data_IF_007703979823
#
_entry.id   IF_007703979823
#
_cell.length_a   1.000
_cell.length_b   1.000
_cell.length_c   1.000
_cell.angle_alpha   90.00
_cell.angle_beta   90.00
_cell.angle_gamma   90.00
#
_symmetry.space_group_name_H-M   'P 1'
#
loop_
_entity.id
_entity.type
_entity.pdbx_description
1 polymer ?
#
# COMPACT_ATOMS: atom_id res chain seq x y z
N UNK A 1 -57.22 26.41 56.46
CA UNK A 1 -56.07 25.61 56.91
C UNK A 1 -56.09 24.32 56.26
N UNK A 2 -55.57 24.15 55.26
CA UNK A 2 -54.16 24.19 54.51
C UNK A 2 -54.71 23.72 53.06
N UNK A 3 -54.19 24.88 52.57
CA UNK A 3 -54.63 24.81 50.70
C UNK A 3 -53.11 24.89 50.15
N UNK A 4 -52.14 24.50 50.72
CA UNK A 4 -50.60 24.73 50.39
C UNK A 4 -49.79 23.44 50.06
N UNK A 5 -50.21 22.11 50.11
CA UNK A 5 -49.52 20.86 50.05
C UNK A 5 -50.00 20.28 48.55
N UNK A 6 -50.34 20.99 47.65
CA UNK A 6 -51.11 19.87 46.24
C UNK A 6 -50.11 20.55 45.12
N UNK A 7 -49.45 21.33 45.21
CA UNK A 7 -48.85 22.32 44.01
C UNK A 7 -47.13 21.72 44.19
N UNK A 8 -46.15 21.23 45.03
CA UNK A 8 -44.83 20.19 44.95
C UNK A 8 -45.09 19.34 44.59
N UNK A 9 -45.96 18.49 44.33
CA UNK A 9 -46.05 16.58 43.88
C UNK A 9 -45.76 16.92 41.97
N UNK A 10 -46.59 17.84 41.23
CA UNK A 10 -46.76 18.00 39.80
C UNK A 10 -45.51 18.44 39.07
N UNK A 11 -44.45 19.06 39.69
CA UNK A 11 -43.56 19.65 39.23
C UNK A 11 -42.65 18.90 39.15
N UNK A 12 -42.21 17.68 40.14
CA UNK A 12 -40.73 16.75 40.45
C UNK A 12 -40.94 15.87 39.00
N UNK A 13 -42.37 15.57 38.59
CA UNK A 13 -42.40 14.53 37.66
C UNK A 13 -42.87 14.83 35.92
N UNK A 14 -42.24 15.85 35.76
CA UNK A 14 -42.29 16.61 34.31
C UNK A 14 -40.55 16.71 34.08
N UNK A 15 -39.45 16.83 35.26
CA UNK A 15 -38.24 17.03 34.92
C UNK A 15 -37.32 15.55 34.80
N UNK A 16 -38.49 14.21 35.27
CA UNK A 16 -37.89 13.29 35.27
C UNK A 16 -37.99 12.08 34.18
N UNK A 17 -38.66 12.49 33.13
CA UNK A 17 -39.64 12.29 31.81
C UNK A 17 -38.38 12.70 30.51
N UNK A 18 -37.51 14.20 30.86
CA UNK A 18 -37.05 14.16 30.04
C UNK A 18 -35.26 13.90 29.46
N UNK A 19 -35.07 13.27 30.34
CA UNK A 19 -33.22 12.83 30.96
C UNK A 19 -32.92 11.32 29.89
N UNK A 20 -34.77 10.49 29.74
CA UNK A 20 -34.26 9.30 29.45
C UNK A 20 -34.31 8.91 27.65
N UNK A 21 -34.30 10.35 26.65
CA UNK A 21 -34.14 10.21 25.55
C UNK A 21 -33.15 10.83 24.72
N UNK A 22 -31.65 11.40 25.44
CA UNK A 22 -30.70 11.36 25.10
C UNK A 22 -29.61 10.33 24.61
N UNK A 23 -30.02 8.67 25.28
CA UNK A 23 -28.80 7.50 24.96
C UNK A 23 -28.97 6.88 23.41
N UNK A 24 -29.22 7.39 22.78
CA UNK A 24 -28.66 6.57 21.45
C UNK A 24 -28.39 7.37 20.32
N UNK A 25 -26.78 8.08 20.52
CA UNK A 25 -26.53 8.08 19.57
C UNK A 25 -25.57 6.94 19.41
N UNK A 26 -25.61 6.77 18.01
CA UNK A 26 -25.37 5.21 17.18
C UNK A 26 -23.73 5.62 16.79
N UNK A 27 -22.99 5.03 18.05
CA UNK A 27 -21.22 4.77 18.04
C UNK A 27 -20.94 4.30 17.23
N UNK A 28 -21.25 4.74 15.86
CA UNK A 28 -20.73 4.35 14.28
C UNK A 28 -19.05 4.81 14.89
N UNK A 29 -18.09 3.83 14.62
CA UNK A 29 -16.84 3.80 15.08
C UNK A 29 -16.43 5.20 13.90
N UNK A 30 -15.61 5.77 14.27
CA UNK A 30 -15.41 7.30 13.71
C UNK A 30 -14.09 6.51 12.26
N UNK A 31 -13.86 5.39 12.38
CA UNK A 31 -13.26 4.77 11.39
C UNK A 31 -14.34 4.39 9.80
N UNK A 32 -15.63 4.11 10.57
CA UNK A 32 -16.62 3.55 9.71
C UNK A 32 -17.25 4.71 9.02
N UNK A 33 -17.71 5.84 9.74
CA UNK A 33 -18.01 7.32 9.12
C UNK A 33 -17.64 7.76 8.00
N UNK A 34 -16.03 7.15 8.51
CA UNK A 34 -14.64 7.76 7.34
C UNK A 34 -14.67 6.81 6.41
N UNK A 35 -15.10 5.83 6.21
CA UNK A 35 -14.87 5.07 5.08
C UNK A 35 -15.85 5.50 4.20
N UNK A 36 -17.31 5.58 5.03
CA UNK A 36 -18.87 5.60 4.05
C UNK A 36 -18.78 7.33 3.39
N UNK A 37 -17.85 8.25 3.87
CA UNK A 37 -17.50 9.28 3.70
C UNK A 37 -16.79 9.76 2.27
N UNK A 38 -16.21 8.24 2.81
CA UNK A 38 -15.27 8.13 1.09
C UNK A 38 -15.68 7.66 0.06
N UNK A 39 -16.62 6.80 0.65
CA UNK A 39 -17.81 5.88 -0.97
C UNK A 39 -18.75 6.73 -0.97
N UNK A 40 -19.42 7.37 -0.58
CA UNK A 40 -20.62 8.07 -0.90
C UNK A 40 -20.22 9.26 -1.77
N UNK A 41 -18.91 9.72 -2.11
CA UNK A 41 -18.51 10.57 -3.23
C UNK A 41 -18.44 9.63 -4.43
N UNK A 42 -18.71 8.39 -4.57
CA UNK A 42 -18.88 7.85 -5.49
C UNK A 42 -19.83 8.53 -6.93
N UNK A 43 -19.55 9.12 -7.94
CA UNK A 43 -20.18 9.84 -8.80
C UNK A 43 -20.57 8.12 -9.50
N UNK A 44 -21.70 7.99 -10.27
CA UNK A 44 -22.21 6.78 -11.45
C UNK A 44 -20.89 7.08 -12.74
N UNK A 45 -19.60 6.63 -12.40
CA UNK A 45 -18.85 6.82 -13.80
C UNK A 45 -17.50 6.07 -13.40
N UNK A 46 -16.84 4.98 -14.46
CA UNK A 46 -15.61 5.10 -14.37
C UNK A 46 -14.91 5.82 -13.35
N UNK A 47 -14.32 5.41 -12.28
CA UNK A 47 -13.60 6.95 -11.60
C UNK A 47 -12.30 6.99 -12.36
N UNK A 48 -12.28 8.48 -12.78
CA UNK A 48 -10.89 8.97 -13.33
C UNK A 48 -9.68 8.66 -12.75
N UNK A 49 -9.01 8.35 -13.15
CA UNK A 49 -7.66 7.64 -12.82
C UNK A 49 -6.87 8.47 -11.45
N UNK A 50 -7.43 9.94 -11.77
CA UNK A 50 -6.90 10.99 -10.70
C UNK A 50 -7.65 10.64 -9.68
N UNK A 51 -9.54 10.64 -9.95
CA UNK A 51 -10.02 10.57 -8.42
C UNK A 51 -9.91 9.09 -8.01
N UNK A 52 -9.67 7.63 -8.52
CA UNK A 52 -8.95 7.00 -7.99
C UNK A 52 -7.87 6.93 -7.38
N UNK A 53 -6.95 7.92 -7.52
CA UNK A 53 -5.89 7.86 -6.77
C UNK A 53 -5.90 8.39 -5.81
N UNK A 54 -6.45 9.56 -5.87
CA UNK A 54 -6.95 10.33 -4.57
C UNK A 54 -7.69 9.75 -3.35
N UNK A 55 -8.46 9.16 -3.74
CA UNK A 55 -8.94 8.44 -2.66
C UNK A 55 -8.20 6.74 -1.99
N UNK A 56 -7.50 6.20 -2.85
CA UNK A 56 -6.19 5.05 -2.69
C UNK A 56 -5.33 6.11 -1.58
N UNK A 57 -5.11 7.28 -1.84
CA UNK A 57 -3.97 7.99 -1.01
C UNK A 57 -4.69 8.38 0.93
N UNK A 58 -5.85 8.82 0.25
CA UNK A 58 -6.77 8.88 1.96
C UNK A 58 -6.89 7.81 2.67
N UNK A 59 -7.36 6.52 1.98
CA UNK A 59 -7.31 4.80 2.67
C UNK A 59 -6.17 4.44 2.79
N UNK A 60 -5.19 5.02 2.44
CA UNK A 60 -3.48 4.65 2.91
C UNK A 60 -3.35 5.41 3.94
N UNK A 61 -3.86 6.41 3.83
CA UNK A 61 -3.42 7.17 5.04
C UNK A 61 -3.88 7.33 6.41
N UNK A 62 -5.39 6.44 6.10
CA UNK A 62 -5.73 6.23 7.46
C UNK A 62 -6.01 4.62 7.86
N UNK A 63 -5.21 3.83 6.97
CA UNK A 63 -4.65 2.67 7.26
C UNK A 63 -5.31 1.46 6.59
N UNK A 64 -5.85 2.02 5.46
CA UNK A 64 -7.06 0.94 5.10
C UNK A 64 -6.41 0.55 3.64
N UNK A 65 -5.16 -0.65 3.80
CA UNK A 65 -4.88 -0.78 2.90
C UNK A 65 -5.13 -1.51 1.91
N UNK A 66 -5.78 -2.22 2.47
CA UNK A 66 -6.18 -3.14 1.44
C UNK A 66 -6.95 -2.47 0.12
N UNK A 67 -8.35 -1.84 0.96
CA UNK A 67 -9.04 -0.83 -0.02
C UNK A 67 -8.06 0.53 -0.81
N UNK A 68 -7.09 0.91 0.04
CA UNK A 68 -5.99 1.59 -0.63
C UNK A 68 -5.41 0.85 -2.27
N UNK A 69 -5.09 -0.36 -1.67
CA UNK A 69 -4.57 -1.21 -2.90
C UNK A 69 -5.40 -1.17 -4.33
N UNK A 70 -7.01 -1.50 -3.75
CA UNK A 70 -8.03 -1.81 -4.99
C UNK A 70 -8.04 -0.45 -5.77
N UNK A 71 -8.00 0.92 -5.17
CA UNK A 71 -8.65 1.72 -5.68
C UNK A 71 -7.24 2.41 -6.46
N UNK A 72 -5.81 2.13 -6.28
CA UNK A 72 -4.75 2.19 -6.97
C UNK A 72 -4.56 1.64 -7.99
N UNK A 73 -4.94 0.28 -7.87
CA UNK A 73 -5.54 -1.20 -8.95
C UNK A 73 -6.47 -0.18 -9.63
N UNK A 74 -7.50 0.69 -9.48
CA UNK A 74 -8.00 1.44 -10.36
C UNK A 74 -7.60 2.44 -11.59
N UNK A 75 -6.85 3.01 -10.34
CA UNK A 75 -6.21 4.44 -11.21
C UNK A 75 -4.99 3.78 -11.95
N UNK A 76 -4.48 3.08 -11.84
CA UNK A 76 -3.94 1.79 -12.48
C UNK A 76 -3.88 1.85 -13.83
N UNK A 77 -5.10 2.02 -14.44
CA UNK A 77 -5.91 1.70 -15.69
C UNK A 77 -5.87 3.31 -16.58
N UNK A 78 -5.91 4.10 -15.75
CA UNK A 78 -5.49 5.19 -16.89
C UNK A 78 -3.54 5.35 -17.12
N UNK A 79 -3.52 5.50 -18.39
CA UNK A 79 -1.91 5.59 -18.49
C UNK A 79 -1.16 6.73 -17.98
N UNK A 80 -2.30 7.72 -17.46
CA UNK A 80 -1.42 8.72 -16.73
C UNK A 80 -1.19 8.80 -15.36
N UNK A 81 -1.78 7.23 -14.82
CA UNK A 81 -1.44 6.94 -13.52
C UNK A 81 -0.68 5.59 -13.25
N UNK A 82 -0.84 4.78 -14.42
CA UNK A 82 -0.20 3.53 -14.33
C UNK A 82 1.06 3.04 -13.69
N UNK A 83 2.07 3.88 -13.52
CA UNK A 83 3.09 3.56 -12.62
C UNK A 83 3.07 4.06 -11.19
N UNK A 84 2.22 5.20 -10.98
CA UNK A 84 2.20 5.99 -9.82
C UNK A 84 0.95 4.99 -9.33
N UNK A 85 0.15 4.48 -9.64
CA UNK A 85 -0.80 3.40 -9.63
C UNK A 85 -0.14 2.55 -8.83
N UNK A 86 0.49 1.29 -9.59
CA UNK A 86 1.33 0.27 -9.33
C UNK A 86 2.23 0.40 -8.25
N UNK A 87 2.69 1.78 -8.14
CA UNK A 87 3.44 1.74 -6.67
C UNK A 87 3.36 2.29 -5.72
N UNK A 88 1.88 2.69 -5.57
CA UNK A 88 1.19 3.23 -4.04
C UNK A 88 0.36 1.60 -3.74
N UNK A 89 -0.01 1.00 -4.89
CA UNK A 89 -0.55 -0.19 -5.02
C UNK A 89 0.21 -1.20 -4.57
N UNK A 90 1.64 -1.45 -4.43
CA UNK A 90 2.41 -2.32 -3.71
C UNK A 90 3.01 -1.59 -2.34
N UNK A 91 3.42 -0.09 -2.48
CA UNK A 91 3.41 -0.08 -0.67
C UNK A 91 2.24 0.01 0.12
N UNK A 92 1.16 0.15 -0.19
CA UNK A 92 -0.27 -0.36 0.48
C UNK A 92 -0.64 -1.54 0.75
N UNK A 93 -0.17 -2.25 -0.26
CA UNK A 93 -0.34 -3.96 0.02
C UNK A 93 1.42 -4.43 0.87
N UNK A 94 2.16 -3.95 0.86
CA UNK A 94 3.16 -3.96 1.98
C UNK A 94 2.68 -3.72 2.86
N UNK A 95 2.45 -2.71 3.87
CA UNK A 95 2.02 -2.22 4.60
C UNK A 95 0.78 -3.33 5.72
N UNK A 96 0.18 -3.96 4.52
CA UNK A 96 -1.08 -4.80 5.00
C UNK A 96 -0.63 -6.10 5.22
N UNK A 97 0.82 -6.17 4.94
CA UNK A 97 0.97 -7.48 4.89
C UNK A 97 1.37 -8.17 3.84
N UNK A 98 0.75 -8.11 3.08
CA UNK A 98 0.50 -8.52 1.89
C UNK A 98 1.73 -8.49 0.74
N UNK A 99 3.00 -9.27 1.21
CA UNK A 99 4.37 -9.02 0.68
C UNK A 99 4.28 -9.50 -0.58
N UNK A 100 3.91 -10.78 -0.87
CA UNK A 100 3.87 -11.27 -2.51
C UNK A 100 3.07 -10.49 -3.19
N UNK A 101 1.98 -10.33 -2.89
CA UNK A 101 1.08 -8.97 -3.63
C UNK A 101 1.75 -7.99 -4.15
N UNK A 102 2.62 -7.11 -2.92
CA UNK A 102 3.26 -5.99 -3.02
C UNK A 102 4.60 -6.25 -4.02
N UNK A 103 5.40 -7.50 -4.07
CA UNK A 103 6.33 -7.80 -4.99
C UNK A 103 5.75 -7.86 -6.81
N UNK A 104 4.46 -8.34 -6.65
CA UNK A 104 3.76 -8.09 -7.99
C UNK A 104 3.15 -6.97 -8.32
N UNK A 105 2.64 -6.03 -7.61
CA UNK A 105 2.51 -4.52 -8.35
C UNK A 105 3.74 -3.79 -8.66
N UNK A 106 5.06 -3.95 -7.55
CA UNK A 106 6.13 -3.59 -7.96
C UNK A 106 7.11 -4.06 -9.11
N UNK A 107 6.76 -5.03 -9.58
CA UNK A 107 7.24 -5.78 -10.73
C UNK A 107 6.19 -5.13 -11.71
N UNK A 108 4.79 -4.77 -11.88
CA UNK A 108 3.88 -4.29 -13.21
C UNK A 108 4.35 -2.97 -12.76
N UNK A 109 4.80 -2.39 -11.87
CA UNK A 109 5.40 -1.09 -12.16
C UNK A 109 6.44 -0.28 -12.68
N UNK A 110 7.45 -1.57 -12.63
CA UNK A 110 8.88 -1.75 -13.30
C UNK A 110 8.61 -1.89 -15.26
N UNK A 111 7.51 -2.68 -15.65
CA UNK A 111 7.14 -2.77 -16.47
C UNK A 111 6.35 -1.81 -17.53
N UNK A 112 5.87 -0.38 -17.05
CA UNK A 112 5.71 0.44 -17.26
C UNK A 112 6.59 1.16 -17.83
N UNK A 113 6.64 1.38 -19.53
CA UNK A 113 7.57 2.02 -20.36
C UNK A 113 7.45 3.54 -19.86
N UNK A 114 8.95 4.05 -20.60
CA UNK A 114 8.96 5.94 -19.48
C UNK A 114 8.53 6.51 -18.81
N UNK A 115 9.10 5.78 -17.66
CA UNK A 115 9.83 5.48 -16.59
C UNK A 115 10.50 6.69 -16.39
N UNK A 116 10.74 7.54 -15.51
CA UNK A 116 11.69 8.62 -14.85
C UNK A 116 12.64 7.71 -14.32
N UNK A 117 14.03 7.83 -14.60
CA UNK A 117 14.97 7.13 -14.08
C UNK A 117 15.16 6.79 -12.13
N UNK A 118 14.35 8.45 -11.98
CA UNK A 118 14.20 8.57 -10.57
C UNK A 118 12.89 7.75 -9.76
N UNK A 119 12.07 7.66 -10.31
CA UNK A 119 11.26 5.95 -10.09
C UNK A 119 11.51 5.50 -9.72
N UNK A 120 11.81 4.59 -11.35
CA UNK A 120 12.36 2.95 -11.88
C UNK A 120 13.58 3.15 -9.97
N UNK A 121 14.32 3.57 -9.86
CA UNK A 121 15.15 3.36 -9.07
C UNK A 121 14.34 3.05 -7.28
N UNK A 122 13.57 4.29 -6.88
CA UNK A 122 12.50 4.33 -5.72
C UNK A 122 12.04 2.49 -5.76
N UNK A 123 11.21 2.29 -7.06
CA UNK A 123 10.44 1.07 -7.14
C UNK A 123 11.66 -0.25 -6.61
N UNK A 124 12.48 0.12 -7.36
CA UNK A 124 13.71 -0.92 -7.56
C UNK A 124 14.07 -1.09 -5.82
N UNK A 125 14.41 -0.23 -5.09
CA UNK A 125 14.94 -0.29 -3.68
C UNK A 125 13.57 -0.41 -3.14
N UNK A 126 11.98 -0.35 -3.11
CA UNK A 126 10.85 -0.85 -2.46
C UNK A 126 10.77 -2.71 -2.89
N UNK A 127 10.98 -2.49 -3.90
CA UNK A 127 11.14 -4.66 -4.55
C UNK A 127 12.26 -4.93 -3.54
N UNK A 128 13.32 -4.59 -3.46
CA UNK A 128 14.41 -5.36 -3.37
C UNK A 128 14.10 -5.51 -1.83
N UNK A 129 13.88 -4.03 -0.75
CA UNK A 129 12.90 -4.31 0.73
C UNK A 129 12.09 -5.48 0.50
N UNK A 130 10.98 -5.09 0.00
CA UNK A 130 10.01 -6.33 0.13
C UNK A 130 10.39 -8.04 -0.18
N UNK A 131 11.35 -7.93 -1.28
CA UNK A 131 11.95 -9.71 -1.14
C UNK A 131 12.49 -9.68 -0.37
N UNK A 132 13.62 -9.26 0.50
CA UNK A 132 14.63 -8.97 1.56
C UNK A 132 13.96 -9.96 2.72
N UNK A 133 12.31 -9.01 2.77
CA UNK A 133 11.88 -9.57 4.22
C UNK A 133 11.31 -10.77 4.04
N UNK A 134 10.82 -11.27 2.65
CA UNK A 134 10.06 -12.22 1.88
C UNK A 134 11.51 -13.77 2.13
N UNK A 135 12.45 -13.22 2.82
CA UNK A 135 13.63 -14.32 2.64
C UNK A 135 14.13 -14.54 0.95
N UNK A 136 13.44 -13.74 -0.28
CA UNK A 136 14.00 -14.21 -1.39
C UNK A 136 15.12 -13.49 -2.10
N UNK A 137 16.09 -14.03 -1.16
CA UNK A 137 17.35 -13.54 -1.54
C UNK A 137 18.45 -13.25 -2.72
N UNK A 138 17.79 -14.24 -3.33
CA UNK A 138 18.67 -14.10 -5.10
C UNK A 138 18.30 -12.81 -5.39
N UNK A 139 16.77 -13.00 -5.60
CA UNK A 139 15.94 -11.18 -6.47
C UNK A 139 15.90 -10.23 -5.95
N UNK A 140 15.77 -10.61 -4.29
CA UNK A 140 16.83 -9.06 -3.64
C UNK A 140 18.12 -8.27 -4.12
N UNK A 141 18.89 -9.35 -4.36
CA UNK A 141 20.27 -8.82 -5.02
C UNK A 141 20.13 -8.65 -6.43
N UNK A 142 19.23 -9.10 -6.77
CA UNK A 142 19.26 -8.47 -8.77
C UNK A 142 18.52 -7.09 -8.72
N UNK A 143 17.48 -6.95 -7.98
CA UNK A 143 16.78 -5.81 -7.67
C UNK A 143 17.69 -4.78 -7.42
N UNK A 144 18.79 -4.92 -6.51
CA UNK A 144 19.49 -4.17 -5.63
C UNK A 144 20.97 -3.70 -7.05
N UNK A 145 21.42 -4.92 -7.44
CA UNK A 145 22.28 -4.93 -8.55
C UNK A 145 21.79 -4.06 -9.17
N UNK A 146 20.32 -3.99 -9.57
CA UNK A 146 19.97 -3.23 -11.12
C UNK A 146 19.93 -1.48 -10.52
N UNK A 147 19.50 -1.90 -9.64
CA UNK A 147 19.25 -0.11 -8.74
C UNK A 147 20.76 0.45 -8.49
N UNK A 148 21.91 -0.45 -8.35
CA UNK A 148 23.10 0.18 -7.98
C UNK A 148 23.78 0.55 -9.21
N UNK A 149 23.41 0.25 -10.68
CA UNK A 149 23.53 0.09 -11.87
C UNK A 149 22.92 1.57 -12.30
N UNK A 150 21.55 1.83 -12.04
CA UNK A 150 20.75 3.24 -12.40
C UNK A 150 21.53 3.89 -11.15
N UNK A 151 21.61 4.07 -9.80
CA UNK A 151 22.00 4.73 -8.59
C UNK A 151 23.14 4.16 -8.03
N UNK A 152 24.36 4.54 -8.49
CA UNK A 152 25.25 3.64 -7.58
C UNK A 152 25.18 4.36 -6.07
N UNK A 153 25.23 5.20 -5.70
CA UNK A 153 25.11 5.89 -4.38
C UNK A 153 23.61 5.82 -3.74
N UNK A 154 22.56 5.43 -4.23
CA UNK A 154 21.22 5.59 -3.49
C UNK A 154 21.01 4.66 -1.91
N UNK A 155 20.99 5.29 -1.34
CA UNK A 155 20.50 5.23 0.02
C UNK A 155 21.71 4.07 0.29
N UNK A 156 21.01 2.90 1.38
CA UNK A 156 22.12 2.05 1.57
C UNK A 156 22.22 0.07 0.91
N UNK A 157 21.57 0.75 -0.51
CA UNK A 157 21.66 -0.44 -1.40
C UNK A 157 23.13 -1.61 -1.63
N UNK A 158 24.17 -0.53 -1.61
CA UNK A 158 25.57 -1.32 -1.69
C UNK A 158 25.83 -2.13 -0.63
N UNK A 159 25.56 -1.12 0.95
CA UNK A 159 25.67 -2.20 1.87
C UNK A 159 24.72 -3.86 2.23
N UNK A 160 23.56 -3.19 1.58
CA UNK A 160 22.42 -4.11 1.33
C UNK A 160 23.01 -5.27 0.55
N UNK A 161 23.53 -5.64 -0.70
CA UNK A 161 24.00 -6.37 -1.85
C UNK A 161 25.09 -7.11 -0.93
N UNK A 162 26.32 -6.29 -0.42
CA UNK A 162 27.57 -6.80 0.36
C UNK A 162 26.53 -7.90 1.89
N UNK A 163 25.91 -7.30 2.67
CA UNK A 163 25.38 -8.16 3.10
C UNK A 163 24.73 -9.40 2.88
N UNK A 164 23.39 -9.22 1.98
CA UNK A 164 22.85 -10.27 1.26
C UNK A 164 24.06 -11.38 0.47
N UNK A 165 24.82 -10.72 0.27
CA UNK A 165 25.97 -11.88 -0.40
C UNK A 165 26.19 -12.80 0.28
N UNK A 166 26.54 -12.18 1.52
CA UNK A 166 27.42 -13.15 2.55
C UNK A 166 26.59 -14.34 3.16
N UNK A 167 25.31 -13.48 2.97
CA UNK A 167 23.98 -14.59 3.55
C UNK A 167 23.63 -16.07 2.64
N UNK A 168 24.18 -15.60 0.87
CA UNK A 168 23.66 -16.75 0.73
C UNK A 168 24.66 -17.24 0.09
N UNK A 169 25.73 -17.12 0.41
CA UNK A 169 27.16 -17.75 0.49
C UNK A 169 27.09 -19.21 1.07
N UNK A 170 27.00 -18.56 2.93
CA UNK A 170 26.42 -19.03 3.63
C UNK A 170 25.12 -19.96 3.72
N UNK A 171 24.30 -19.65 2.77
CA UNK A 171 22.87 -20.35 2.45
C UNK A 171 23.16 -21.73 1.22
N UNK A 172 24.01 -21.21 0.23
CA UNK A 172 24.38 -22.24 -0.94
C UNK A 172 25.49 -23.64 -0.07
N UNK A 173 26.16 -22.80 0.61
CA UNK A 173 26.86 -23.77 1.15
C UNK A 173 26.27 -24.89 1.83
N UNK A 174 25.52 -24.37 2.32
CA UNK A 174 24.63 -25.51 3.70
C UNK A 174 23.61 -26.51 2.54
N UNK A 175 23.21 -26.42 1.68
CA UNK A 175 21.91 -26.65 0.96
C UNK A 175 22.44 -27.41 -0.96
N UNK A 176 23.80 -26.78 -1.21
CA UNK A 176 24.38 -27.37 -2.68
C UNK A 176 23.26 -26.82 -3.65
N UNK A 177 22.28 -26.19 -3.60
CA UNK A 177 21.07 -25.65 -5.01
C UNK A 177 21.31 -24.16 -5.74
N UNK A 178 21.53 -24.95 -7.38
CA UNK A 178 21.55 -23.83 -7.93
C UNK A 178 20.56 -22.37 -7.97
N UNK A 179 20.57 -21.77 -9.10
CA UNK A 179 19.43 -20.71 -9.13
C UNK A 179 17.86 -20.93 -9.48
N UNK A 180 17.12 -20.58 -8.77
CA UNK A 180 15.85 -20.69 -9.36
C UNK A 180 15.53 -20.79 -10.54
N UNK A 181 14.55 -21.00 -11.49
CA UNK A 181 14.31 -20.96 -12.67
C UNK A 181 14.22 -19.67 -13.10
N UNK A 182 13.52 -18.83 -11.87
CA UNK A 182 12.65 -17.65 -11.88
C UNK A 182 13.87 -16.52 -12.05
N UNK A 183 14.66 -16.46 -11.39
CA UNK A 183 15.98 -15.55 -11.80
C UNK A 183 16.59 -15.64 -13.06
N UNK A 184 16.44 -16.78 -13.85
CA UNK A 184 16.93 -16.83 -15.50
C UNK A 184 15.84 -16.46 -16.62
N UNK A 185 14.47 -15.99 -15.88
CA UNK A 185 13.41 -15.33 -16.76
C UNK A 185 12.95 -14.46 -16.48
N UNK A 186 13.55 -13.30 -15.16
CA UNK A 186 13.42 -11.96 -14.98
C UNK A 186 14.52 -11.29 -15.71
N UNK A 187 16.10 -12.22 -15.63
CA UNK A 187 17.07 -11.69 -15.75
C UNK A 187 16.67 -11.37 -17.49
N UNK A 188 16.14 -12.83 -18.44
CA UNK A 188 15.63 -12.87 -19.63
C UNK A 188 14.33 -11.15 -20.20
N UNK A 189 13.54 -10.76 -19.50
CA UNK A 189 12.30 -9.90 -19.50
C UNK A 189 13.18 -8.99 -19.65
N UNK A 190 14.40 -8.86 -18.99
CA UNK A 190 14.73 -7.34 -18.51
C UNK A 190 16.06 -6.75 -18.84
N UNK A 191 16.81 -7.88 -19.34
CA UNK A 191 17.82 -7.69 -20.72
C UNK A 191 17.14 -7.13 -22.32
N UNK A 192 15.73 -7.51 -22.22
CA UNK A 192 14.88 -7.21 -23.36
C UNK A 192 14.50 -5.94 -23.61
N UNK A 193 14.08 -5.22 -22.01
CA UNK A 193 13.78 -3.82 -21.85
C UNK A 193 14.73 -2.93 -22.02
N UNK A 194 15.86 -3.24 -21.50
CA UNK A 194 16.94 -2.27 -21.73
C UNK A 194 17.98 -2.37 -23.19
N UNK A 195 17.54 -3.51 -23.98
CA UNK A 195 18.08 -3.30 -25.46
C UNK A 195 17.26 -2.34 -26.48
N UNK A 196 15.74 -2.25 -26.11
CA UNK A 196 14.65 -1.59 -26.66
C UNK A 196 14.26 0.06 -26.65
N UNK A 197 15.23 0.38 -25.93
CA UNK A 197 15.20 1.65 -25.45
C UNK A 197 16.73 2.86 -25.41
N UNK A 198 16.82 2.52 -27.09
CA UNK A 198 18.19 3.24 -27.66
C UNK A 198 17.31 3.99 -28.76
#
# INVERSE_FOLDING_TARGET
>A
MDETNALSLTQENHLASNQASLVNEDHVPIQEARVQAVENTASIGTPDGYEAYERGLVLKNVGLFRQAAEHFEQAAQDPAYVLKGFAQMGLSLKKGGKQEEAVAAFRRALQVPSTSSKEQVQILYLLGRTLESLSRIPEALEAYRWLRREAPHYRDAAMRIESLSTRRMHTENRQGQGYSPWAKQALHMWQGLLRNGK
#
